data_IF_959884172418
#
_entry.id   IF_959884172418
#
_cell.length_a   1.000
_cell.length_b   1.000
_cell.length_c   1.000
_cell.angle_alpha   90.00
_cell.angle_beta   90.00
_cell.angle_gamma   90.00
#
_symmetry.space_group_name_H-M   'P 1'
#
loop_
_entity.id
_entity.type
_entity.pdbx_description
1 polymer ?
#
# COMPACT_ATOMS: atom_id res chain seq x y z
N UNK A 1 15.48 -3.00 -2.55
CA UNK A 1 14.20 -3.14 -3.36
C UNK A 1 13.21 -2.35 -2.21
N UNK A 2 12.43 -1.67 -2.18
CA UNK A 2 11.23 -1.14 -1.68
C UNK A 2 9.60 -1.14 -2.19
N UNK A 3 8.99 -1.93 -1.50
CA UNK A 3 7.38 -2.27 -1.89
C UNK A 3 6.56 -2.02 -0.61
N UNK A 4 6.26 -0.67 -1.22
CA UNK A 4 4.66 0.04 -0.19
C UNK A 4 3.56 -0.52 -0.50
N UNK A 5 2.88 -1.79 0.17
CA UNK A 5 1.74 -1.91 -0.13
C UNK A 5 0.47 -0.79 0.21
N UNK A 6 -0.47 -1.01 -0.48
CA UNK A 6 -1.92 -0.20 -0.90
C UNK A 6 -3.08 -0.41 -0.25
N UNK A 7 -4.30 0.24 -0.15
CA UNK A 7 -5.84 -0.44 0.08
C UNK A 7 -5.78 -1.64 -0.29
N UNK A 8 -5.84 -1.52 -2.03
CA UNK A 8 -6.13 -2.45 -2.58
C UNK A 8 -5.61 -3.94 -2.28
N UNK A 9 -4.32 -4.13 -1.89
CA UNK A 9 -3.48 -5.17 -2.08
C UNK A 9 -3.81 -5.79 -0.83
N UNK A 10 -3.94 -4.84 0.89
CA UNK A 10 -4.10 -5.02 1.93
C UNK A 10 -5.41 -5.62 1.87
N UNK A 11 -6.59 -5.41 1.20
CA UNK A 11 -7.72 -5.60 1.12
C UNK A 11 -7.74 -7.08 1.08
N UNK A 12 -7.03 -7.79 -0.52
CA UNK A 12 -6.82 -8.87 -0.27
C UNK A 12 -6.08 -10.07 0.89
N UNK A 13 -4.90 -9.50 1.07
CA UNK A 13 -4.13 -9.71 2.30
C UNK A 13 -4.95 -10.17 3.43
N UNK A 14 -5.51 -9.47 4.05
CA UNK A 14 -6.40 -9.63 5.25
C UNK A 14 -7.78 -10.16 4.95
N UNK A 15 -7.93 -10.76 3.77
CA UNK A 15 -9.83 -11.56 3.59
C UNK A 15 -8.85 -12.66 4.62
N UNK A 16 -10.03 -13.76 4.95
CA UNK A 16 -10.02 -14.93 5.88
C UNK A 16 -9.43 -16.10 5.15
N UNK A 17 -10.11 -16.27 3.96
CA UNK A 17 -10.11 -17.19 2.56
C UNK A 17 -9.39 -16.95 1.77
N UNK A 18 -10.42 -16.32 0.86
CA UNK A 18 -9.92 -15.76 -0.34
C UNK A 18 -8.43 -15.09 -0.38
N UNK A 19 -8.22 -15.24 -2.12
CA UNK A 19 -6.66 -14.52 -2.52
C UNK A 19 -5.33 -15.59 -1.60
N UNK A 20 -5.64 -16.68 -1.60
CA UNK A 20 -4.39 -17.12 -1.32
C UNK A 20 -3.11 -17.15 -1.75
N UNK A 21 -3.22 -17.16 -3.08
CA UNK A 21 -1.82 -16.44 -3.88
C UNK A 21 -1.11 -15.38 -3.96
N UNK A 22 -2.29 -14.58 -3.18
CA UNK A 22 -1.71 -12.70 -2.67
C UNK A 22 -1.31 -13.11 -1.20
N UNK A 23 -1.56 -14.01 -0.38
CA UNK A 23 -0.63 -14.08 0.80
C UNK A 23 0.61 -14.84 0.81
N UNK A 24 0.01 -16.07 -0.35
CA UNK A 24 1.21 -16.87 -0.32
C UNK A 24 3.17 -15.93 -1.07
N UNK A 25 2.13 -15.18 -1.78
CA UNK A 25 3.25 -14.04 -2.70
C UNK A 25 4.03 -13.22 -1.25
N UNK A 26 2.80 -12.30 -0.51
CA UNK A 26 3.49 -11.63 0.80
C UNK A 26 4.35 -12.18 1.43
N UNK A 27 3.78 -13.64 1.47
CA UNK A 27 4.62 -14.58 2.64
C UNK A 27 6.11 -14.55 2.13
N UNK A 28 6.35 -15.23 0.97
CA UNK A 28 7.48 -15.49 0.55
C UNK A 28 8.28 -14.13 0.38
N UNK A 29 7.56 -13.16 0.04
CA UNK A 29 8.38 -11.69 0.28
C UNK A 29 9.07 -11.41 1.19
N UNK A 30 8.47 -11.64 2.46
CA UNK A 30 8.56 -11.47 4.15
C UNK A 30 9.83 -12.35 4.18
N UNK A 31 9.52 -13.62 3.79
CA UNK A 31 10.65 -14.93 4.04
C UNK A 31 12.24 -14.13 3.25
N UNK A 32 11.89 -13.79 1.77
CA UNK A 32 13.07 -13.14 1.03
C UNK A 32 13.64 -11.77 2.08
N UNK A 33 13.00 -11.08 2.47
CA UNK A 33 13.37 -9.47 2.94
C UNK A 33 14.41 -10.27 4.40
N UNK A 34 13.38 -11.55 5.25
CA UNK A 34 14.48 -12.16 6.39
C UNK A 34 15.23 -12.46 5.62
N UNK A 35 15.75 -12.39 4.58
CA UNK A 35 17.36 -13.33 4.05
C UNK A 35 18.05 -11.85 3.38
N UNK A 36 17.62 -10.99 2.80
CA UNK A 36 18.32 -9.81 2.17
C UNK A 36 17.91 -8.71 2.82
N UNK A 37 18.93 -7.74 3.05
CA UNK A 37 18.94 -6.47 4.32
C UNK A 37 18.40 -5.66 2.92
N UNK A 38 18.66 -5.54 1.86
CA UNK A 38 18.31 -4.55 0.47
C UNK A 38 16.94 -4.58 0.23
N UNK A 39 16.02 -5.46 0.98
CA UNK A 39 14.55 -5.51 0.58
C UNK A 39 13.86 -5.07 2.23
N UNK A 40 13.13 -4.38 1.48
CA UNK A 40 12.13 -3.62 3.09
C UNK A 40 10.49 -3.67 2.14
N UNK A 41 9.70 -4.46 3.07
CA UNK A 41 8.37 -4.12 2.78
C UNK A 41 7.75 -3.50 3.80
N UNK A 42 6.99 -2.51 3.50
CA UNK A 42 6.15 -1.89 4.23
C UNK A 42 4.26 -1.16 4.13
N UNK A 43 3.90 -1.37 4.93
CA UNK A 43 2.45 -0.80 4.64
C UNK A 43 2.39 1.06 4.55
N UNK A 44 1.09 1.38 3.45
CA UNK A 44 1.26 2.77 3.49
C UNK A 44 0.54 3.10 5.57
N UNK A 45 0.79 3.98 5.83
CA UNK A 45 -0.23 4.91 6.71
C UNK A 45 -1.35 5.38 6.25
N UNK A 46 -1.49 5.59 5.02
CA UNK A 46 -3.06 6.20 4.51
C UNK A 46 -3.50 4.84 4.44
N UNK A 47 -3.06 3.59 3.86
CA UNK A 47 -3.80 2.48 3.45
C UNK A 47 -4.43 1.55 4.76
N UNK A 48 -3.36 1.93 5.79
CA UNK A 48 -3.63 1.56 7.26
C UNK A 48 -4.74 2.28 7.63
N UNK A 49 -4.45 3.69 7.73
CA UNK A 49 -5.88 4.49 8.12
C UNK A 49 -6.91 4.20 7.55
N UNK A 50 -7.13 4.28 6.03
CA UNK A 50 -8.70 4.01 5.22
C UNK A 50 -9.34 2.37 5.73
N UNK A 51 -8.50 1.21 5.92
CA UNK A 51 -9.11 0.04 6.45
C UNK A 51 -9.62 0.38 7.84
N UNK A 52 -8.64 0.92 8.45
CA UNK A 52 -9.11 0.61 10.08
C UNK A 52 -9.92 1.51 10.49
N UNK A 53 -10.25 2.55 9.32
CA UNK A 53 -11.32 3.93 10.07
C UNK A 53 -12.61 3.00 9.79
N UNK A 54 -12.57 2.66 8.81
CA UNK A 54 -13.79 1.18 8.29
C UNK A 54 -14.36 0.34 9.18
N UNK A 55 -13.70 -0.43 9.33
CA UNK A 55 -13.72 -1.72 10.27
C UNK A 55 -13.56 -0.56 12.11
N UNK A 56 -13.10 0.57 12.33
CA UNK A 56 -13.76 0.42 13.63
C UNK A 56 -15.09 1.36 13.45
N UNK A 57 -15.52 2.29 12.57
CA UNK A 57 -16.79 2.52 12.40
C UNK A 57 -17.95 1.17 12.35
N UNK A 58 -17.22 0.07 12.21
CA UNK A 58 -18.54 -1.59 12.28
C UNK A 58 -18.50 -2.31 13.02
N UNK A 59 -17.58 -1.80 14.44
CA UNK A 59 -17.07 -2.68 15.25
C UNK A 59 -18.26 -2.85 16.49
N UNK A 60 -19.07 -2.40 16.39
CA UNK A 60 -20.63 -2.11 16.90
C UNK A 60 -21.91 -3.29 16.46
N UNK A 61 -21.18 -3.19 15.04
CA UNK A 61 -22.44 -3.73 13.98
C UNK A 61 -22.15 -5.60 13.39
N UNK A 62 -20.73 -5.46 13.71
CA UNK A 62 -20.30 -6.85 13.19
C UNK A 62 -19.06 -7.57 13.51
N UNK A 63 -18.92 -8.87 13.90
CA UNK A 63 -17.79 -9.55 14.98
C UNK A 63 -16.81 -9.46 14.10
N UNK A 64 -16.93 -9.81 12.48
CA UNK A 64 -15.81 -9.79 11.47
C UNK A 64 -15.16 -9.48 11.17
N UNK A 65 -15.43 -7.61 11.24
CA UNK A 65 -14.12 -6.58 11.26
C UNK A 65 -13.20 -6.62 12.66
N UNK A 66 -14.13 -6.70 13.81
CA UNK A 66 -12.64 -7.37 15.08
C UNK A 66 -11.25 -8.20 14.39
N UNK A 67 -11.98 -9.17 13.72
CA UNK A 67 -11.20 -10.18 12.90
C UNK A 67 -10.17 -9.60 11.97
N UNK A 68 -10.83 -8.71 11.32
CA UNK A 68 -10.30 -8.13 10.00
C UNK A 68 -9.25 -6.84 10.68
N UNK A 69 -9.40 -6.07 11.93
CA UNK A 69 -8.49 -5.08 11.91
C UNK A 69 -7.52 -6.33 12.78
N UNK A 70 -7.51 -7.32 13.94
CA UNK A 70 -6.41 -8.35 14.14
C UNK A 70 -5.75 -8.64 13.08
N UNK A 71 -6.25 -9.03 11.63
CA UNK A 71 -5.47 -9.51 10.71
C UNK A 71 -4.71 -8.38 10.15
N UNK A 72 -4.96 -7.42 9.70
CA UNK A 72 -4.28 -5.95 9.48
C UNK A 72 -3.35 -5.40 10.42
N UNK A 73 -3.82 -5.78 11.99
CA UNK A 73 -2.68 -5.80 12.71
C UNK A 73 -1.41 -6.64 12.80
N UNK A 74 -1.78 -7.77 12.47
CA UNK A 74 -0.57 -8.44 12.32
C UNK A 74 0.43 -8.23 10.85
N UNK A 75 -0.38 -7.90 9.83
CA UNK A 75 0.35 -7.72 8.88
C UNK A 75 0.88 -6.19 9.09
N UNK A 76 0.56 -4.96 9.89
CA UNK A 76 1.18 -4.32 9.81
C UNK A 76 2.60 -4.23 10.69
N UNK A 77 2.39 -5.56 11.82
CA UNK A 77 3.53 -5.90 12.90
C UNK A 77 4.43 -6.29 12.10
N UNK A 78 4.48 -7.17 10.63
CA UNK A 78 4.92 -8.43 10.16
C UNK A 78 5.84 -7.08 8.96
N UNK A 79 5.73 -6.30 8.45
CA UNK A 79 5.84 -5.38 7.18
C UNK A 79 6.45 -4.00 7.91
N UNK A 80 5.77 -3.32 9.20
CA UNK A 80 6.22 -1.90 9.42
C UNK A 80 5.26 -1.22 8.75
N UNK A 81 4.95 0.07 9.01
CA UNK A 81 4.16 1.15 8.79
C UNK A 81 5.34 2.45 8.54
N UNK A 82 4.99 2.66 7.02
CA UNK A 82 5.82 3.91 6.47
C UNK A 82 5.08 5.32 6.70
N UNK A 83 5.70 5.93 7.68
CA UNK A 83 5.29 7.01 8.14
C UNK A 83 4.19 8.04 7.31
N UNK A 84 3.55 8.73 7.81
CA UNK A 84 3.27 10.49 6.81
C UNK A 84 4.16 11.32 7.08
N UNK A 85 4.51 11.90 6.61
CA UNK A 85 5.55 13.69 6.95
C UNK A 85 4.54 14.83 6.51
N UNK A 86 5.17 15.82 6.93
CA UNK A 86 5.04 17.10 6.29
C UNK A 86 5.00 17.15 4.96
N UNK A 87 5.99 16.26 4.48
CA UNK A 87 6.30 16.34 3.49
C UNK A 87 5.42 16.08 2.16
N UNK A 88 4.84 14.77 2.60
CA UNK A 88 4.25 14.31 1.88
C UNK A 88 2.97 14.55 1.69
N UNK A 89 2.90 15.53 2.49
CA UNK A 89 1.27 16.44 2.02
C UNK A 89 1.41 17.79 0.99
N UNK A 90 2.26 18.15 0.93
CA UNK A 90 2.94 19.04 0.37
C UNK A 90 3.35 18.39 -1.08
N UNK A 91 3.98 17.66 -1.22
CA UNK A 91 4.14 16.87 -2.48
C UNK A 91 3.00 16.10 -2.86
N UNK A 92 2.37 15.76 -2.15
CA UNK A 92 0.51 15.14 -2.77
C UNK A 92 -0.30 16.60 -3.42
N UNK A 93 -0.04 18.00 -2.45
CA UNK A 93 -0.84 18.87 -3.09
C UNK A 93 -0.39 19.27 -4.39
N UNK A 94 0.91 19.77 -4.67
CA UNK A 94 1.63 19.81 -5.67
C UNK A 94 1.27 18.90 -6.78
N UNK A 95 1.02 17.25 -6.84
CA UNK A 95 1.03 16.46 -7.59
C UNK A 95 -0.82 16.24 -8.03
N UNK A 96 -1.92 16.45 -6.73
CA UNK A 96 -3.26 16.82 -7.11
C UNK A 96 -3.41 17.88 -8.00
N UNK A 97 -2.90 19.43 -7.52
CA UNK A 97 -2.65 20.72 -8.27
C UNK A 97 -2.72 20.12 -10.04
N UNK A 98 -1.18 19.33 -10.19
CA UNK A 98 -1.13 19.23 -11.33
C UNK A 98 -1.99 18.50 -12.35
N UNK A 99 -2.15 17.49 -11.73
CA UNK A 99 -3.09 16.19 -12.13
C UNK A 99 -4.76 17.22 -12.01
N UNK A 100 -5.60 17.60 -11.33
CA UNK A 100 -6.64 18.77 -11.96
C UNK A 100 -6.31 19.05 -12.90
N UNK A 101 -5.30 20.30 -13.15
CA UNK A 101 -4.85 20.86 -14.02
C UNK A 101 -4.83 20.67 -15.11
N UNK A 102 -4.68 19.31 -15.68
CA UNK A 102 -4.39 18.39 -17.02
C UNK A 102 -5.38 17.55 -16.91
N UNK A 103 -6.37 17.30 -16.05
CA UNK A 103 -7.36 16.89 -16.13
C UNK A 103 -7.69 15.19 -15.78
N UNK A 104 -7.29 14.75 -15.25
CA UNK A 104 -6.67 13.32 -14.49
C UNK A 104 -6.63 12.88 -13.81
N UNK A 105 -7.16 13.81 -12.35
CA UNK A 105 -7.57 13.49 -11.11
C UNK A 105 -8.10 12.60 -10.51
N UNK A 106 -7.91 11.87 -9.25
CA UNK A 106 -8.40 10.54 -9.49
C UNK A 106 -9.64 10.51 -8.36
N UNK A 107 -9.21 11.53 -7.55
CA UNK A 107 -10.76 12.48 -6.69
C UNK A 107 -11.50 13.22 -7.14
N UNK A 108 -12.73 13.45 -6.86
CA UNK A 108 -13.55 14.47 -6.94
C UNK A 108 -13.47 15.94 -6.89
N UNK A 109 -14.06 17.52 -7.08
CA UNK A 109 -13.18 18.25 -6.18
C UNK A 109 -13.06 18.69 -4.71
N UNK A 110 -14.25 18.08 -4.21
CA UNK A 110 -14.03 18.10 -2.74
C UNK A 110 -13.65 16.94 -2.28
N UNK A 111 -13.10 15.97 -2.61
CA UNK A 111 -12.81 14.86 -2.03
C UNK A 111 -11.39 14.77 -1.94
N UNK A 112 -11.15 14.03 -0.49
CA UNK A 112 -9.41 13.73 -0.87
C UNK A 112 -8.89 12.99 -1.69
N UNK A 113 -8.14 13.21 -2.25
CA UNK A 113 -7.56 12.07 -2.85
C UNK A 113 -6.11 11.13 -2.41
N UNK A 114 -7.05 10.17 -1.94
CA UNK A 114 -6.04 8.90 -1.43
C UNK A 114 -4.52 8.74 -1.51
N UNK A 115 -5.36 8.39 -3.39
CA UNK A 115 -3.96 7.63 -4.20
C UNK A 115 -3.00 8.81 -4.12
N UNK A 116 -2.95 10.12 -4.53
CA UNK A 116 -2.12 11.00 -4.37
C UNK A 116 -1.11 11.11 -3.15
N UNK A 117 -1.96 11.02 -1.91
CA UNK A 117 -0.98 11.10 -0.96
C UNK A 117 -0.01 9.88 -0.63
N UNK A 118 -0.56 8.29 -1.47
CA UNK A 118 0.30 7.37 -1.19
C UNK A 118 1.38 7.09 -1.92
N UNK A 119 0.83 8.09 -3.17
CA UNK A 119 2.21 8.60 -4.10
C UNK A 119 3.13 9.32 -3.51
N UNK A 120 2.84 10.51 -2.97
CA UNK A 120 3.51 11.06 -2.42
C UNK A 120 4.89 10.17 -1.46
N UNK A 121 4.34 9.45 -0.30
CA UNK A 121 4.56 8.15 0.83
C UNK A 121 5.85 7.48 -0.60
N UNK A 122 5.64 6.86 -1.32
CA UNK A 122 6.18 6.47 -2.34
C UNK A 122 7.34 6.82 -3.23
N UNK A 123 7.10 8.08 -3.14
CA UNK A 123 8.11 9.53 -3.70
C UNK A 123 8.96 9.38 -2.56
N UNK A 124 8.78 9.84 -1.28
CA UNK A 124 9.64 9.93 -0.18
C UNK A 124 10.47 9.06 0.41
N UNK A 125 9.68 7.43 0.19
CA UNK A 125 9.87 6.56 0.40
C UNK A 125 10.07 5.80 -1.20
N UNK A 126 11.02 5.85 -1.93
CA UNK A 126 10.92 5.35 -3.15
C UNK A 126 10.97 3.66 -3.68
N UNK A 127 10.27 3.39 -3.39
CA UNK A 127 9.08 2.18 -3.34
C UNK A 127 8.22 1.85 -4.75
N UNK A 128 7.87 0.45 -5.27
CA UNK A 128 7.18 0.02 -5.72
C UNK A 128 5.58 -0.01 -5.09
N UNK A 129 4.42 0.84 -5.55
CA UNK A 129 3.40 0.76 -5.14
C UNK A 129 2.67 -0.63 -5.62
N UNK A 130 2.70 -1.39 -4.66
CA UNK A 130 2.07 -2.50 -4.61
C UNK A 130 0.61 -2.40 -4.69
N UNK A 131 -0.46 -2.44 -5.74
CA UNK A 131 -1.72 -2.36 -6.16
C UNK A 131 -2.34 -3.01 -7.04
N UNK A 132 -3.45 -2.94 -7.41
CA UNK A 132 -4.50 -3.50 -8.37
C UNK A 132 -4.94 -2.28 -9.49
N UNK A 133 -4.90 -1.09 -9.10
CA UNK A 133 -5.15 0.39 -9.17
C UNK A 133 -3.80 1.18 -9.93
N UNK A 134 -2.90 0.41 -11.07
CA UNK A 134 -1.54 0.66 -10.99
C UNK A 134 -1.77 2.31 -11.92
N UNK A 135 -2.89 2.62 -12.77
CA UNK A 135 -3.13 3.66 -13.34
C UNK A 135 -3.80 4.52 -12.53
N UNK A 136 -4.39 4.29 -11.45
CA UNK A 136 -4.14 5.75 -10.76
C UNK A 136 -3.05 5.91 -10.06
N UNK A 137 -2.23 5.59 -9.77
CA UNK A 137 -0.97 5.88 -9.31
C UNK A 137 0.10 6.03 -10.10
N UNK A 138 0.63 5.71 -11.51
CA UNK A 138 1.57 5.79 -12.32
C UNK A 138 1.43 7.20 -12.97
N UNK A 139 0.25 7.85 -12.94
CA UNK A 139 -0.15 9.28 -12.96
C UNK A 139 0.79 9.95 -12.45
N UNK A 140 0.92 9.92 -11.68
CA UNK A 140 1.61 10.97 -10.20
C UNK A 140 3.34 10.79 -10.44
N UNK A 141 3.61 9.61 -11.73
CA UNK A 141 5.04 9.56 -11.71
C UNK A 141 5.53 8.58 -10.50
N UNK A 142 5.07 8.00 -9.89
CA UNK A 142 5.75 6.63 -9.02
C UNK A 142 5.76 5.36 -9.73
N UNK A 143 6.31 4.50 -9.56
CA UNK A 143 6.15 2.76 -9.85
C UNK A 143 5.05 2.36 -8.99
N UNK A 144 4.44 1.93 -9.65
CA UNK A 144 3.36 0.97 -9.33
C UNK A 144 2.56 -0.54 -10.28
N UNK A 145 2.53 -1.32 -9.39
CA UNK A 145 2.72 -2.64 -10.36
C UNK A 145 1.71 -3.52 -9.25
N UNK A 146 0.77 -4.53 -9.79
CA UNK A 146 -0.03 -5.71 -9.48
C UNK A 146 1.33 -6.68 -9.03
N UNK A 147 1.24 -6.95 -8.02
CA UNK A 147 1.77 -8.37 -7.06
C UNK A 147 2.21 -9.17 -7.86
N UNK A 148 1.52 -9.86 -9.10
CA UNK A 148 1.96 -10.94 -10.11
C UNK A 148 2.81 -10.31 -11.21
N UNK A 149 3.45 -9.29 -11.47
CA UNK A 149 4.20 -8.45 -12.04
C UNK A 149 5.62 -8.43 -11.48
N UNK A 150 5.52 -8.62 -9.85
CA UNK A 150 6.64 -8.60 -8.97
C UNK A 150 7.37 -9.89 -8.58
N UNK A 151 7.70 -11.01 -8.72
CA UNK A 151 8.17 -12.20 -8.87
C UNK A 151 9.40 -12.27 -7.43
N UNK A 152 9.53 -13.32 -6.57
CA UNK A 152 10.20 -13.56 -5.71
C UNK A 152 11.70 -13.68 -6.71
N UNK A 153 12.78 -13.35 -6.39
CA UNK A 153 13.68 -13.32 -7.37
C UNK A 153 14.77 -14.77 -6.93
N UNK A 154 14.83 -15.64 -8.00
CA UNK A 154 15.59 -16.89 -7.89
C UNK A 154 16.93 -16.90 -6.62
N UNK A 155 17.99 -15.66 -6.90
CA UNK A 155 19.07 -15.75 -5.85
C UNK A 155 18.68 -14.42 -5.15
N UNK A 156 19.08 -14.47 -3.86
CA UNK A 156 19.46 -12.92 -3.60
C UNK A 156 20.86 -12.14 -4.24
N UNK A 157 20.61 -10.98 -4.42
CA UNK A 157 21.67 -10.43 -4.97
C UNK A 157 23.15 -10.42 -4.16
N UNK A 158 23.93 -10.97 -4.95
CA UNK A 158 25.05 -11.53 -3.93
C UNK A 158 25.46 -12.94 -3.04
N UNK A 159 24.57 -14.13 -4.28
CA UNK A 159 24.90 -15.33 -3.70
C UNK A 159 26.26 -15.84 -5.05
#
# INVERSE_FOLDING_TARGET
MRLLLDTNLLMRVRHPTNHPDVKAWLQAWLDYAGRDVGVEIVVSAVADYELRRGYLSELDRRDDERKALERLNQVCASCGVQQISARNFLDAAEMWAIARRRGYSTAGERDVDWDVIIAAQAKEFPAIVVTSNEKHLTRYGVDAKDWSEIPIPENPPGA
#
